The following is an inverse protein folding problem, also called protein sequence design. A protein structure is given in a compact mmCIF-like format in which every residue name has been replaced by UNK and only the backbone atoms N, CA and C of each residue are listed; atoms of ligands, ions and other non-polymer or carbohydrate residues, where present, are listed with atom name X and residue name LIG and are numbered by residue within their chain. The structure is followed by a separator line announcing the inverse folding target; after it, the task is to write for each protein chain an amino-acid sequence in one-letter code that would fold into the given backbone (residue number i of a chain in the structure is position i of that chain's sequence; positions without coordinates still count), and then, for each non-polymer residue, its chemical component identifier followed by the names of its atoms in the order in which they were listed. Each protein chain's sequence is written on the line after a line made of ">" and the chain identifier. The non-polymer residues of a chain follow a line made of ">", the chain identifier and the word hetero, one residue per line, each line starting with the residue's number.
data_IF_374798431142
#
_entry.id   IF_374798431142
#
_cell.length_a   1.000
_cell.length_b   1.000
_cell.length_c   1.000
_cell.angle_alpha   90.00
_cell.angle_beta   90.00
_cell.angle_gamma   90.00
#
_symmetry.space_group_name_H-M   'P 1'
#
loop_
_entity.id
_entity.type
_entity.pdbx_description
1 polymer ?
#
# COMPACT_ATOMS: atom_id res chain seq x y z
N UNK A 1 -7.98 16.01 -14.65
CA UNK A 1 -7.99 15.12 -13.63
C UNK A 1 -8.58 16.21 -12.79
N UNK A 2 -9.11 15.70 -11.51
CA UNK A 2 -9.75 16.21 -10.87
C UNK A 2 -8.51 16.54 -9.59
N UNK A 3 -8.20 17.67 -9.06
CA UNK A 3 -6.48 18.55 -8.69
C UNK A 3 -7.11 18.91 -7.07
N UNK A 4 -6.70 17.94 -6.24
CA UNK A 4 -7.05 17.72 -4.97
C UNK A 4 -6.01 18.44 -4.15
N UNK A 5 -5.76 19.66 -4.61
CA UNK A 5 -4.45 20.90 -4.21
C UNK A 5 -5.21 21.42 -2.39
N UNK A 6 -5.98 21.11 -2.29
CA UNK A 6 -6.91 21.52 -1.08
C UNK A 6 -6.86 20.46 0.03
N UNK A 7 -7.07 19.27 -0.57
CA UNK A 7 -6.90 17.85 0.35
C UNK A 7 -5.72 17.05 0.98
N UNK A 8 -6.08 16.96 2.11
CA UNK A 8 -4.66 15.87 2.57
C UNK A 8 -4.83 14.48 2.29
N UNK A 9 -3.87 13.74 2.08
CA UNK A 9 -3.96 11.87 1.78
C UNK A 9 -2.90 11.62 2.57
N UNK A 10 -3.23 10.04 2.86
CA UNK A 10 -2.62 9.29 3.59
C UNK A 10 -2.41 8.27 2.87
N UNK A 11 -0.96 7.65 2.35
CA UNK A 11 -0.62 6.52 1.43
C UNK A 11 -0.03 5.05 2.21
N UNK A 12 -0.46 4.12 2.17
CA UNK A 12 -0.59 3.53 2.25
C UNK A 12 1.13 2.87 1.55
N UNK A 13 2.25 2.83 2.71
CA UNK A 13 3.61 3.14 1.80
C UNK A 13 4.53 1.72 2.93
N UNK A 14 4.97 1.05 1.80
CA UNK A 14 5.87 -0.26 2.21
C UNK A 14 7.50 -0.08 1.67
N UNK A 15 7.77 1.21 0.82
CA UNK A 15 9.15 1.16 0.56
C UNK A 15 9.45 0.73 -0.86
N UNK A 16 8.89 -0.14 -1.41
CA UNK A 16 8.85 -0.73 -2.88
C UNK A 16 8.25 -0.14 -3.85
N UNK A 17 9.11 -0.42 -5.02
CA UNK A 17 8.67 0.58 -6.13
C UNK A 17 7.53 1.12 -6.50
N UNK A 18 6.59 0.43 -6.10
CA UNK A 18 4.77 0.48 -6.43
C UNK A 18 4.58 1.35 -5.51
N UNK A 19 4.39 0.95 -4.08
CA UNK A 19 3.87 2.32 -2.96
C UNK A 19 4.78 3.47 -3.32
N UNK A 20 6.17 3.70 -3.54
CA UNK A 20 7.16 4.83 -3.93
C UNK A 20 6.63 5.28 -5.09
N UNK A 21 6.44 4.73 -6.23
CA UNK A 21 5.46 5.37 -7.37
C UNK A 21 4.45 6.14 -6.91
N UNK A 22 3.62 5.82 -5.95
CA UNK A 22 2.21 6.15 -5.48
C UNK A 22 2.06 7.42 -4.34
N UNK A 23 3.51 7.07 -3.42
CA UNK A 23 3.75 8.44 -2.49
C UNK A 23 4.28 9.77 -3.35
N UNK A 24 4.83 9.22 -4.67
CA UNK A 24 5.45 10.73 -5.77
C UNK A 24 4.01 11.28 -6.09
N UNK A 25 3.32 10.41 -6.85
CA UNK A 25 2.36 10.50 -7.63
C UNK A 25 1.21 11.23 -6.38
N UNK A 26 0.92 11.18 -4.89
CA UNK A 26 0.49 11.48 -4.39
C UNK A 26 0.63 13.08 -4.07
N UNK A 27 1.89 13.15 -4.02
CA UNK A 27 2.44 14.41 -3.79
C UNK A 27 2.29 15.28 -5.42
N UNK A 28 1.82 14.84 -6.21
CA UNK A 28 1.56 16.21 -7.32
C UNK A 28 -0.01 16.25 -7.50
N UNK A 29 -0.84 15.57 -6.60
CA UNK A 29 -2.01 15.56 -6.68
C UNK A 29 -3.06 16.02 -5.66
N UNK A 30 -1.99 16.49 -3.92
CA UNK A 30 -2.67 16.59 -2.66
C UNK A 30 -1.89 17.87 -2.14
N UNK A 31 -2.75 18.22 -1.18
CA UNK A 31 -1.70 19.59 -0.49
C UNK A 31 -0.62 18.84 0.34
N UNK A 32 -1.55 17.69 1.59
CA UNK A 32 -0.01 17.42 2.00
C UNK A 32 -0.60 15.76 2.39
N UNK A 33 1.01 15.11 2.07
CA UNK A 33 0.62 13.24 2.12
C UNK A 33 1.24 12.87 3.06
N UNK A 34 0.82 12.45 3.68
CA UNK A 34 1.32 11.16 4.93
C UNK A 34 1.42 9.90 4.18
N UNK A 35 2.79 9.45 4.80
CA UNK A 35 3.49 7.74 4.62
C UNK A 35 2.34 6.92 5.85
N UNK A 36 1.72 5.97 5.62
CA UNK A 36 1.65 4.82 6.86
C UNK A 36 2.42 3.65 6.30
N UNK A 37 3.41 2.98 7.10
CA UNK A 37 3.69 2.13 6.57
C UNK A 37 3.56 0.98 7.82
N UNK A 38 3.49 -0.61 7.76
CA UNK A 38 2.85 -1.31 7.86
C UNK A 38 4.18 -2.67 8.73
N UNK A 39 4.26 -2.58 10.21
CA UNK A 39 5.20 -4.02 10.25
C UNK A 39 4.38 -4.91 11.03
N UNK A 40 5.12 -6.44 10.26
CA UNK A 40 3.73 -7.14 11.02
C UNK A 40 4.45 -8.86 10.82
N UNK A 41 5.82 -8.27 11.58
CA UNK A 41 6.76 -9.65 12.33
C UNK A 41 8.17 -9.31 12.14
N UNK A 42 8.88 -9.97 12.50
CA UNK A 42 10.84 -9.60 12.80
C UNK A 42 11.66 -9.32 11.24
N UNK A 43 10.80 -9.96 10.48
CA UNK A 43 11.37 -10.32 8.98
C UNK A 43 11.46 -8.96 8.37
N UNK A 44 11.07 -8.35 8.11
CA UNK A 44 10.74 -6.73 7.90
C UNK A 44 11.18 -5.61 8.16
N UNK A 45 12.38 -5.61 9.34
CA UNK A 45 13.32 -4.67 9.87
C UNK A 45 13.89 -3.60 8.75
N UNK A 46 14.64 -4.51 7.69
CA UNK A 46 15.06 -3.65 6.60
C UNK A 46 14.00 -3.00 5.69
N UNK A 47 13.29 -3.43 5.12
CA UNK A 47 11.61 -2.60 4.52
C UNK A 47 11.27 -1.26 4.76
N UNK A 48 11.03 -1.74 5.87
CA UNK A 48 11.13 -0.06 7.18
C UNK A 48 11.70 1.12 6.77
N UNK A 49 12.89 0.19 7.45
CA UNK A 49 13.99 1.44 6.85
C UNK A 49 14.13 1.88 5.48
N UNK A 50 13.91 0.87 4.69
CA UNK A 50 13.99 1.71 3.03
C UNK A 50 12.47 2.43 3.16
N UNK A 51 11.75 2.06 3.43
CA UNK A 51 10.42 3.19 3.70
C UNK A 51 11.04 4.43 4.24
N UNK A 52 10.80 4.09 5.51
CA UNK A 52 11.71 5.74 6.02
C UNK A 52 12.39 6.58 5.36
N UNK A 53 13.69 6.24 4.85
CA UNK A 53 14.49 6.62 3.60
C UNK A 53 14.31 7.40 2.38
N UNK A 54 13.03 6.58 1.75
CA UNK A 54 12.23 6.99 0.79
C UNK A 54 11.25 8.01 1.28
N UNK A 55 10.71 8.11 2.76
CA UNK A 55 9.38 9.15 3.41
C UNK A 55 10.52 10.40 3.37
N UNK A 56 11.68 9.99 4.01
CA UNK A 56 12.76 11.80 4.67
C UNK A 56 12.43 12.30 3.08
N UNK A 57 13.23 11.54 2.08
CA UNK A 57 13.50 11.85 0.27
C UNK A 57 12.55 12.61 -0.22
N UNK A 58 11.26 11.81 0.36
CA UNK A 58 9.94 12.74 -0.44
C UNK A 58 9.72 14.16 0.62
N UNK A 59 10.51 13.99 1.59
CA UNK A 59 9.95 15.17 2.73
C UNK A 59 8.66 15.07 3.06
N UNK A 60 7.91 13.74 3.76
CA UNK A 60 6.66 13.77 4.45
C UNK A 60 6.72 12.85 5.48
N UNK A 61 5.51 12.83 5.75
CA UNK A 61 5.68 12.43 7.46
C UNK A 61 5.53 10.95 7.44
N UNK A 62 6.49 10.51 8.10
CA UNK A 62 6.11 8.67 8.72
C UNK A 62 5.71 8.30 9.46
N UNK A 63 4.78 7.42 9.74
CA UNK A 63 4.14 6.95 10.31
C UNK A 63 4.20 5.03 10.38
N UNK A 64 5.08 4.32 11.67
CA UNK A 64 5.15 3.17 11.32
C UNK A 64 4.09 2.42 12.55
N UNK A 65 2.70 1.74 11.87
CA UNK A 65 1.81 0.76 12.85
C UNK A 65 2.19 -0.57 12.85
N UNK A 66 2.22 -1.30 13.99
CA UNK A 66 2.55 -2.44 14.27
C UNK A 66 0.95 -3.15 13.96
N UNK A 67 1.18 -4.06 12.71
CA UNK A 67 -0.41 -5.11 12.66
C UNK A 67 0.47 -6.58 12.60
N UNK A 68 1.61 -6.91 13.59
CA UNK A 68 1.67 -8.37 14.06
C UNK A 68 0.81 -9.32 14.78
N UNK A 69 -0.45 -8.52 14.70
CA UNK A 69 -1.70 -9.35 14.99
C UNK A 69 -2.16 -10.00 13.77
N UNK A 70 -1.93 -9.59 12.28
CA UNK A 70 -2.22 -10.39 11.21
C UNK A 70 -1.32 -11.77 11.44
N UNK A 71 -0.62 -11.38 11.48
CA UNK A 71 0.67 -12.68 11.66
C UNK A 71 0.08 -13.83 12.31
N UNK A 72 -0.84 -13.77 13.14
CA UNK A 72 -1.83 -14.48 14.01
C UNK A 72 -2.72 -14.88 13.64
N UNK A 73 -3.40 -14.45 12.34
CA UNK A 73 -4.82 -14.86 12.03
C UNK A 73 -4.49 -16.46 11.06
N UNK A 74 -3.13 -16.51 10.49
CA UNK A 74 -3.08 -17.55 9.94
C UNK A 74 -1.60 -17.93 9.60
N UNK A 75 -1.56 -19.41 9.98
CA UNK A 75 0.11 -20.01 9.89
C UNK A 75 0.42 -19.66 8.29
N UNK A 76 1.64 -18.94 8.09
CA UNK A 76 2.57 -18.86 6.67
C UNK A 76 3.39 -18.55 6.94
N UNK A 77 4.44 -18.49 5.87
CA UNK A 77 6.12 -18.09 6.25
C UNK A 77 6.38 -16.99 6.53
N UNK A 78 5.11 -16.44 6.49
CA UNK A 78 5.81 -14.49 7.34
C UNK A 78 6.07 -14.39 8.97
N UNK A 79 4.92 -16.03 9.18
CA UNK A 79 4.41 -15.87 10.50
C UNK A 79 4.95 -17.03 11.54
N UNK A 80 5.52 -17.94 10.58
CA UNK A 80 6.20 -19.26 10.98
C UNK A 80 7.77 -19.63 10.41
N UNK A 81 8.68 -19.36 10.92
CA UNK A 81 10.21 -19.22 10.93
C UNK A 81 10.28 -20.53 10.39
N UNK A 82 10.00 -21.78 10.29
CA UNK A 82 9.64 -23.27 9.81
C UNK A 82 8.85 -23.58 8.74
N UNK A 83 8.34 -22.50 8.44
CA UNK A 83 8.13 -22.87 6.82
C UNK A 83 8.80 -22.11 5.97
N UNK A 84 9.53 -22.98 4.84
CA UNK A 84 9.81 -22.50 3.74
C UNK A 84 8.95 -21.38 2.86
N UNK A 85 9.53 -20.52 2.65
CA UNK A 85 8.90 -19.82 1.70
C UNK A 85 8.84 -20.09 0.20
N UNK A 86 7.68 -20.55 -0.46
CA UNK A 86 7.72 -20.70 -1.58
C UNK A 86 8.67 -19.70 -2.84
N UNK A 87 9.70 -20.30 -3.29
CA UNK A 87 10.18 -19.76 -4.49
C UNK A 87 9.43 -19.53 -5.70
N UNK A 88 8.56 -20.24 -5.81
CA UNK A 88 7.66 -20.20 -6.82
C UNK A 88 6.15 -20.64 -6.77
N UNK A 89 5.37 -19.47 -7.49
CA UNK A 89 3.68 -19.47 -7.04
C UNK A 89 3.49 -20.83 -7.61
N UNK A 90 2.67 -21.47 -6.44
CA UNK A 90 2.24 -23.05 -7.06
C UNK A 90 1.01 -22.75 -8.12
N UNK A 91 0.99 -23.69 -9.10
CA UNK A 91 -0.34 -24.06 -10.02
C UNK A 91 -1.29 -23.84 -9.41
N UNK A 92 -2.58 -22.76 -9.43
CA UNK A 92 -3.95 -22.99 -8.78
C UNK A 92 -4.57 -22.97 -7.03
N UNK A 93 -3.20 -22.45 -6.50
CA UNK A 93 -2.85 -21.90 -5.36
C UNK A 93 -2.12 -20.76 -5.18
N UNK A 94 -2.00 -19.95 -3.98
CA UNK A 94 -1.31 -18.93 -3.69
C UNK A 94 -0.01 -19.05 -3.13
N UNK A 95 0.97 -18.00 -2.77
CA UNK A 95 2.34 -18.98 -2.57
C UNK A 95 2.00 -18.73 -0.69
N UNK A 96 2.82 -19.73 -0.22
CA UNK A 96 2.57 -19.67 1.64
C UNK A 96 2.53 -18.49 1.76
N UNK A 97 2.78 -16.99 1.85
CA UNK A 97 2.78 -15.54 2.40
C UNK A 97 1.81 -15.48 2.10
N UNK A 98 0.91 -16.21 1.72
CA UNK A 98 -0.81 -15.61 1.21
C UNK A 98 -1.32 -15.22 2.52
N UNK A 99 -1.87 -14.19 3.06
CA UNK A 99 -2.56 -13.60 3.88
C UNK A 99 -3.73 -13.60 3.88
N UNK A 100 -4.99 -14.39 3.47
CA UNK A 100 -6.35 -14.12 3.45
C UNK A 100 -7.20 -12.75 3.64
N UNK A 101 -7.52 -11.71 2.44
CA UNK A 101 -7.75 -10.42 2.75
C UNK A 101 -6.61 -9.48 3.83
N UNK A 102 -5.59 -9.62 4.10
CA UNK A 102 -4.30 -8.93 4.40
C UNK A 102 -4.99 -7.41 4.03
N UNK A 103 -4.95 -7.21 2.82
CA UNK A 103 -4.88 -5.60 2.14
C UNK A 103 -6.60 -5.00 3.04
N UNK A 104 -7.42 -5.95 3.02
CA UNK A 104 -8.60 -5.72 3.73
C UNK A 104 -8.31 -5.00 4.84
N UNK A 105 -7.42 -5.28 6.10
CA UNK A 105 -6.71 -5.10 7.09
C UNK A 105 -6.27 -4.12 6.93
N UNK A 106 -5.28 -3.96 6.14
CA UNK A 106 -4.38 -2.72 6.04
C UNK A 106 -5.16 -1.43 5.51
N UNK A 107 -6.11 -1.18 4.70
CA UNK A 107 -6.63 -0.30 4.24
C UNK A 107 -7.85 0.26 5.41
N UNK A 108 -8.49 -1.07 6.14
CA UNK A 108 -9.18 -0.76 7.29
C UNK A 108 -8.81 0.51 8.46
N UNK A 109 -7.14 -0.12 8.80
CA UNK A 109 -6.35 0.64 9.35
C UNK A 109 -5.87 1.67 9.06
N UNK A 110 -5.11 1.86 8.24
CA UNK A 110 -5.08 3.24 7.34
C UNK A 110 -6.31 3.99 7.34
N UNK A 111 -7.53 3.73 6.96
CA UNK A 111 -9.19 4.20 7.28
C UNK A 111 -9.36 4.99 8.83
N UNK A 112 -8.83 3.98 9.59
CA UNK A 112 -8.83 4.65 11.11
C UNK A 112 -8.18 5.67 11.23
N UNK A 113 -6.79 5.45 10.98
CA UNK A 113 -5.63 6.59 11.48
C UNK A 113 -6.04 7.40 10.74
N UNK A 114 -6.44 7.78 9.05
CA UNK A 114 -6.93 8.72 8.41
C UNK A 114 -8.29 9.66 8.96
N UNK A 115 -9.26 8.83 9.86
CA UNK A 115 -9.96 9.02 10.43
C UNK A 115 -9.99 10.28 11.78
N UNK A 116 -8.81 9.61 12.41
CA UNK A 116 -8.31 10.51 13.29
C UNK A 116 -7.31 11.57 12.90
N UNK A 117 -7.18 11.79 11.84
CA UNK A 117 -6.21 12.46 11.22
C UNK A 117 -6.86 13.89 10.73
N UNK A 118 -8.75 13.40 10.61
CA UNK A 118 -9.07 14.31 9.38
C UNK A 118 -8.92 14.08 7.78
N UNK A 119 -8.28 13.35 7.34
CA UNK A 119 -8.01 12.83 6.18
C UNK A 119 -8.76 12.01 5.23
N UNK A 120 -8.94 12.59 4.44
CA UNK A 120 -10.17 12.03 3.39
C UNK A 120 -9.92 11.06 1.98
N UNK A 121 -8.56 11.48 2.25
CA UNK A 121 -7.53 10.50 1.07
C UNK A 121 -6.92 9.47 0.91
N UNK A 122 -7.06 8.27 0.93
CA UNK A 122 -6.14 7.16 0.91
C UNK A 122 -6.00 6.68 -0.01
N UNK A 123 -4.56 6.07 -0.33
CA UNK A 123 -4.26 6.26 -1.83
C UNK A 123 -3.00 4.60 -1.36
N UNK A 124 -3.28 3.63 -2.16
CA UNK A 124 -2.71 2.21 -2.15
C UNK A 124 -2.24 1.85 -3.61
N UNK A 125 -0.86 0.99 -3.62
CA UNK A 125 -0.65 0.54 -4.50
C UNK A 125 -0.57 -0.73 -4.95
N UNK A 126 -1.96 -1.10 -4.76
CA UNK A 126 -3.01 -2.53 -5.08
C UNK A 126 -3.00 -2.17 -6.41
N UNK A 127 -2.72 -3.23 -7.25
CA UNK A 127 -3.01 -3.63 -8.44
C UNK A 127 -3.37 -4.54 -9.05
N UNK A 128 -4.51 -4.47 -9.78
CA UNK A 128 -4.93 -6.34 -10.43
C UNK A 128 -4.00 -6.63 -11.60
N UNK A 129 -3.27 -5.68 -12.39
CA UNK A 129 -2.80 -6.27 -13.43
C UNK A 129 -1.53 -6.98 -12.93
N UNK A 130 -1.33 -7.26 -11.56
CA UNK A 130 0.13 -7.94 -11.19
C UNK A 130 -0.28 -9.52 -11.02
N UNK A 131 -0.07 -10.24 -11.69
CA UNK A 131 -0.59 -11.64 -12.27
C UNK A 131 -0.61 -12.56 -10.80
N UNK A 132 -0.55 -12.04 -9.79
CA UNK A 132 -0.77 -13.03 -8.33
C UNK A 132 -2.19 -13.45 -8.23
N UNK A 133 -3.37 -12.32 -8.59
CA UNK A 133 -4.74 -13.17 -9.17
C UNK A 133 -5.38 -13.13 -7.24
N UNK A 134 -4.77 -12.22 -6.27
CA UNK A 134 -4.98 -12.04 -5.17
C UNK A 134 -6.20 -11.01 -5.25
N UNK A 135 -7.78 -11.68 -4.59
CA UNK A 135 -9.19 -11.42 -4.67
C UNK A 135 -9.25 -9.78 -3.98
N UNK A 136 -8.62 -9.30 -3.07
CA UNK A 136 -7.82 -8.16 -2.29
C UNK A 136 -7.04 -7.40 -2.81
N UNK A 137 -7.17 -7.58 -4.07
CA UNK A 137 -6.35 -6.55 -5.15
C UNK A 137 -7.18 -5.98 -6.31
N UNK A 138 -7.77 -6.22 -6.35
CA UNK A 138 -9.36 -6.20 -7.80
C UNK A 138 -9.85 -4.86 -7.29
N UNK A 139 -10.29 -4.40 -9.06
CA UNK A 139 -10.97 -2.81 -8.64
C UNK A 139 -12.39 -2.73 -7.86
N UNK A 140 -12.85 -4.39 -8.30
CA UNK A 140 -14.03 -4.42 -7.45
C UNK A 140 -13.92 -4.84 -6.19
N UNK A 141 -13.22 -4.98 -5.75
CA UNK A 141 -13.25 -5.64 -3.82
C UNK A 141 -12.57 -3.83 -3.58
N UNK A 142 -11.87 -3.33 -3.90
CA UNK A 142 -11.52 -1.81 -3.83
C UNK A 142 -12.85 -0.46 -3.36
N UNK A 143 -13.81 -0.71 -4.44
CA UNK A 143 -14.83 -0.32 -4.46
C UNK A 143 -15.52 -0.61 -3.67
N UNK A 144 -16.18 -2.15 -2.96
CA UNK A 144 -16.65 -2.50 -2.14
C UNK A 144 -16.09 -2.15 -0.43
N UNK A 145 -14.86 -2.09 -0.59
CA UNK A 145 -14.90 -1.62 0.71
C UNK A 145 -14.56 -0.18 1.10
N UNK A 146 -14.16 0.25 0.00
CA UNK A 146 -14.52 2.16 0.07
C UNK A 146 -15.76 2.04 0.60
N UNK A 147 -16.89 1.68 -0.44
CA UNK A 147 -18.53 1.89 0.63
C UNK A 147 -18.13 0.97 2.25
N UNK A 148 -17.61 0.00 2.62
CA UNK A 148 -17.65 -0.53 3.72
C UNK A 148 -17.46 0.37 4.77
N UNK A 149 -16.36 0.98 4.64
CA UNK A 149 -15.40 1.64 5.26
C UNK A 149 -16.16 3.33 5.90
N UNK A 150 -16.92 4.16 4.76
CA UNK A 150 -17.29 4.80 4.78
C UNK A 150 -18.86 4.69 5.59
N UNK A 151 -19.53 3.88 5.20
CA UNK A 151 -20.66 3.21 6.57
C UNK A 151 -19.99 3.10 7.72
N UNK A 152 -18.88 2.35 8.39
CA UNK A 152 -18.81 1.83 9.17
C UNK A 152 -18.51 3.04 10.04
N UNK A 153 -17.85 4.33 9.10
CA UNK A 153 -16.73 5.36 10.40
C UNK A 153 -18.09 7.03 10.03
N UNK A 154 -19.06 6.44 9.23
CA UNK A 154 -19.83 7.30 8.77
C UNK A 154 -19.23 9.08 8.75
N UNK A 155 -17.59 8.52 7.51
CA UNK A 155 -17.16 9.68 6.85
C UNK A 155 -17.39 9.09 5.57
N UNK A 156 -17.25 10.25 4.74
CA UNK A 156 -16.94 10.11 2.97
C UNK A 156 -15.21 9.60 2.86
N UNK A 157 -14.68 8.50 3.33
CA UNK A 157 -13.64 8.40 2.46
C UNK A 157 -13.45 8.08 0.95
N UNK A 158 -12.10 8.44 0.32
CA UNK A 158 -11.97 8.11 -1.04
C UNK A 158 -10.76 7.27 -1.38
N UNK A 159 -10.84 5.71 -1.72
CA UNK A 159 -9.38 4.98 -2.15
C UNK A 159 -8.85 5.68 -3.29
N UNK A 160 -7.80 5.95 -3.59
CA UNK A 160 -7.24 5.66 -4.60
C UNK A 160 -5.93 4.86 -5.03
N UNK A 161 -6.35 4.24 -6.19
CA UNK A 161 -5.39 3.10 -6.82
C UNK A 161 -5.02 3.47 -7.98
N UNK A 162 -3.77 4.19 -8.06
CA UNK A 162 -3.00 4.61 -9.37
C UNK A 162 -2.78 3.54 -10.46
N UNK A 163 -2.19 3.06 -9.78
CA UNK A 163 -1.11 1.50 -10.38
C UNK A 163 -2.50 0.07 -11.08
N UNK A 164 -3.79 0.55 -10.84
CA UNK A 164 -5.03 -0.32 -10.66
C UNK A 164 -4.67 -1.04 -12.11
N UNK A 165 -4.66 -0.20 -12.96
CA UNK A 165 -4.52 -0.75 -14.55
C UNK A 165 -3.12 -0.77 -15.51
N UNK A 166 -2.31 -0.52 -14.85
CA UNK A 166 -1.41 -0.24 -15.02
C UNK A 166 -0.30 -1.46 -15.33
N UNK A 167 0.37 -1.89 -15.87
CA UNK A 167 1.12 -2.97 -16.40
C UNK A 167 2.22 -2.46 -15.79
N UNK A 168 3.35 -3.46 -15.50
CA UNK A 168 4.91 -2.83 -15.32
C UNK A 168 5.77 -1.87 -15.82
N UNK A 169 5.38 -2.01 -17.17
CA UNK A 169 5.97 -1.02 -18.03
C UNK A 169 5.29 0.72 -18.12
N UNK A 170 4.22 0.34 -17.44
CA UNK A 170 3.82 1.56 -17.55
C UNK A 170 3.36 1.85 -15.76
N UNK A 171 3.79 1.33 -14.84
CA UNK A 171 4.40 1.77 -13.34
C UNK A 171 5.95 2.01 -13.54
N UNK A 172 6.69 2.18 -14.60
CA UNK A 172 7.98 2.36 -14.62
C UNK A 172 8.20 4.24 -15.38
N UNK A 173 7.07 4.05 -16.21
CA UNK A 173 7.00 5.44 -17.27
C UNK A 173 5.88 6.40 -16.48
N UNK A 174 4.82 5.54 -15.06
CA UNK A 174 5.02 6.68 -14.30
C UNK A 174 5.80 7.41 -13.44
N UNK A 175 6.70 6.43 -13.03
CA UNK A 175 7.84 7.27 -12.57
C UNK A 175 8.59 7.88 -12.82
N UNK A 176 9.14 8.09 -14.40
CA UNK A 176 9.58 8.64 -14.88
C UNK A 176 9.16 10.33 -15.44
N UNK A 177 7.59 10.27 -15.56
CA UNK A 177 6.71 10.96 -15.66
C UNK A 177 7.01 11.92 -14.62
N UNK A 178 7.11 11.51 -13.43
CA UNK A 178 6.77 12.17 -12.02
C UNK A 178 8.42 12.53 -11.96
N UNK A 179 9.57 12.46 -12.48
CA UNK A 179 10.75 12.69 -12.23
C UNK A 179 11.43 11.90 -11.13
N UNK A 180 11.13 10.52 -10.79
CA UNK A 180 11.63 10.20 -9.67
C UNK A 180 12.05 8.41 -9.93
N UNK A 181 12.20 8.19 -11.44
CA UNK A 181 12.59 7.23 -12.01
C UNK A 181 13.66 6.94 -11.03
N UNK A 182 14.95 7.53 -10.98
CA UNK A 182 16.33 7.22 -10.46
C UNK A 182 15.72 6.94 -8.61
N UNK A 183 14.91 7.23 -8.08
CA UNK A 183 14.51 7.00 -6.65
C UNK A 183 13.98 5.72 -6.33
N UNK A 184 13.33 5.39 -7.63
CA UNK A 184 12.31 3.96 -7.34
C UNK A 184 13.53 2.91 -8.36
N UNK A 185 14.54 3.18 -8.75
CA UNK A 185 15.11 2.04 -9.34
C UNK A 185 16.25 1.98 -8.36
N UNK A 186 17.39 2.85 -7.45
CA UNK A 186 18.21 2.53 -6.48
C UNK A 186 17.79 2.94 -5.23
N UNK A 187 16.53 3.00 -4.86
CA UNK A 187 16.32 3.14 -3.41
C UNK A 187 15.33 2.01 -2.75
N UNK A 188 14.53 1.55 -4.04
CA UNK A 188 13.58 0.18 -3.43
C UNK A 188 13.64 -0.82 -3.63
#
# INVERSE_FOLDING_TARGET
>A
MTDYKNEDALVLFSGGQDSTTCLFWAKQTFRNVEALCFSYGQRHSLEVEVARNIAEIAGVSFQLLDASVISHLSPNSLTDASIVMDEEQPAGSYPNTFVPGRNMLFITFAAAVAYAKNIKHLVTGVSEADYSGYPDCRDTFIHSLNATINLAMDKHFVIHTPLMHRDKAKVWALADDLGVFDIVKNET
#
